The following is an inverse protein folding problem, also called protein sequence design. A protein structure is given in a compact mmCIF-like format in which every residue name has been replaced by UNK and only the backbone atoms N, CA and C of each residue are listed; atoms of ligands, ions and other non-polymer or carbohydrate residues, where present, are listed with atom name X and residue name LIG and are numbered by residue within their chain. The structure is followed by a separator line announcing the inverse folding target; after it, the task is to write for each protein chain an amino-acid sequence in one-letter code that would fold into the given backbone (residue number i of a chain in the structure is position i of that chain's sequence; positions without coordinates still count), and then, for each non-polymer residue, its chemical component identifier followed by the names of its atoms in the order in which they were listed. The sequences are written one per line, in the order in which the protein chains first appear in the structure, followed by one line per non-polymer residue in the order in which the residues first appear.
data_IF_458460299027
#
_entry.id   IF_458460299027
#
_cell.length_a   1.000
_cell.length_b   1.000
_cell.length_c   1.000
_cell.angle_alpha   90.00
_cell.angle_beta   90.00
_cell.angle_gamma   90.00
#
_symmetry.space_group_name_H-M   'P 1'
#
loop_
_entity.id
_entity.type
_entity.pdbx_description
1 polymer ?
#
# COMPACT_ATOMS: atom_id res chain seq x y z
N UNK A 1 -6.66 -8.54 -29.47
CA UNK A 1 -5.53 -7.84 -28.20
C UNK A 1 -4.21 -8.81 -28.63
N UNK A 2 -3.18 -8.51 -28.04
CA UNK A 2 -1.90 -9.18 -28.32
C UNK A 2 -2.09 -10.49 -26.82
N UNK A 3 -1.22 -11.39 -26.96
CA UNK A 3 -0.95 -12.57 -26.03
C UNK A 3 0.51 -13.14 -26.34
N UNK A 4 0.73 -13.65 -24.91
CA UNK A 4 1.99 -14.08 -24.89
C UNK A 4 1.92 -15.27 -23.72
N UNK A 5 2.77 -16.31 -24.11
CA UNK A 5 2.86 -17.45 -23.19
C UNK A 5 3.43 -17.32 -21.69
N UNK A 6 3.23 -17.75 -20.74
CA UNK A 6 3.68 -17.63 -19.99
C UNK A 6 5.30 -17.98 -19.82
N UNK A 7 5.95 -19.12 -20.41
CA UNK A 7 6.91 -20.01 -21.01
C UNK A 7 8.01 -18.67 -21.46
N UNK A 8 7.49 -17.96 -22.16
CA UNK A 8 8.69 -16.76 -22.85
C UNK A 8 8.63 -15.29 -21.98
N UNK A 9 7.43 -15.41 -21.22
CA UNK A 9 7.81 -14.40 -20.02
C UNK A 9 9.32 -14.98 -19.13
N UNK A 10 8.55 -16.34 -18.94
CA UNK A 10 9.98 -16.76 -17.72
C UNK A 10 11.45 -16.77 -18.32
N UNK A 11 11.54 -17.10 -19.55
CA UNK A 11 12.56 -17.22 -20.87
C UNK A 11 13.06 -16.09 -20.78
N UNK A 12 12.60 -14.93 -21.11
CA UNK A 12 13.15 -13.63 -20.89
C UNK A 12 13.32 -12.52 -19.73
N UNK A 13 12.11 -12.90 -18.18
CA UNK A 13 12.47 -12.62 -17.39
C UNK A 13 12.93 -13.25 -16.26
N UNK A 14 12.84 -14.42 -16.35
CA UNK A 14 13.55 -15.45 -15.43
C UNK A 14 12.34 -15.91 -14.59
N UNK A 15 12.18 -17.16 -13.43
CA UNK A 15 11.16 -17.53 -12.53
C UNK A 15 11.14 -16.74 -11.84
N UNK A 16 9.46 -16.58 -12.01
CA UNK A 16 8.80 -15.47 -10.83
C UNK A 16 8.77 -16.58 -9.35
N UNK A 17 8.85 -15.76 -8.18
CA UNK A 17 8.24 -16.13 -7.01
C UNK A 17 7.29 -15.92 -6.98
N UNK A 18 6.10 -16.94 -6.39
CA UNK A 18 4.34 -16.31 -6.11
C UNK A 18 4.20 -15.64 -4.65
N UNK A 19 3.93 -14.50 -4.45
CA UNK A 19 3.53 -13.26 -3.62
C UNK A 19 2.26 -13.78 -3.06
N UNK A 20 1.71 -14.73 -2.32
CA UNK A 20 0.26 -14.62 -1.45
C UNK A 20 0.05 -12.78 -1.30
N UNK A 21 -1.18 -12.40 -0.95
CA UNK A 21 -1.18 -11.10 -0.19
C UNK A 21 -2.01 -11.65 0.63
N UNK A 22 -1.29 -11.70 1.60
CA UNK A 22 -1.81 -11.91 2.91
C UNK A 22 -2.34 -10.85 4.07
N UNK A 23 -2.90 -9.63 3.52
CA UNK A 23 -3.37 -8.66 3.88
C UNK A 23 -3.28 -7.38 3.13
N UNK A 24 -3.54 -6.24 3.21
CA UNK A 24 -3.39 -5.06 1.91
C UNK A 24 -1.84 -4.91 1.32
N UNK A 25 -1.99 -4.66 0.10
CA UNK A 25 -1.52 -4.69 -0.79
C UNK A 25 0.00 -3.33 -0.20
N UNK A 26 -0.55 -2.25 0.75
CA UNK A 26 0.21 -0.52 1.06
C UNK A 26 1.31 -1.33 2.25
N UNK A 27 1.05 -2.66 2.68
CA UNK A 27 2.04 -3.48 4.09
C UNK A 27 3.06 -4.01 3.31
N UNK A 28 2.67 -4.43 2.40
CA UNK A 28 4.09 -5.55 1.57
C UNK A 28 5.02 -4.33 0.60
N UNK A 29 6.44 -3.93 1.32
CA UNK A 29 7.13 -3.03 0.62
C UNK A 29 7.87 -3.90 -0.69
N UNK A 30 8.12 -5.13 -0.53
CA UNK A 30 8.34 -5.91 -1.51
C UNK A 30 7.54 -5.61 -2.62
N UNK A 31 5.83 -5.94 -2.59
CA UNK A 31 5.59 -6.09 -3.90
C UNK A 31 4.93 -4.51 -4.27
N UNK A 32 5.32 -3.57 -3.23
CA UNK A 32 5.27 -1.73 -3.87
C UNK A 32 6.76 -1.74 -4.63
N UNK A 33 7.43 -2.19 -4.17
CA UNK A 33 8.59 -2.48 -4.95
C UNK A 33 8.62 -2.75 -6.49
N UNK A 34 8.23 -4.56 -6.02
CA UNK A 34 8.11 -4.89 -7.81
C UNK A 34 7.20 -4.09 -8.64
N UNK A 35 6.17 -3.30 -8.12
CA UNK A 35 5.20 -2.95 -9.07
C UNK A 35 5.68 -1.48 -9.74
N UNK A 36 6.70 -0.30 -8.94
CA UNK A 36 7.32 0.33 -9.84
C UNK A 36 8.34 -0.23 -10.44
N UNK A 37 9.14 -0.94 -10.38
CA UNK A 37 9.75 -1.83 -11.10
C UNK A 37 8.81 -2.05 -12.53
N UNK A 38 7.74 -2.36 -12.32
CA UNK A 38 6.97 -3.19 -13.14
C UNK A 38 7.46 -4.52 -13.68
N UNK A 39 7.39 -5.43 -12.32
CA UNK A 39 7.80 -6.83 -12.13
C UNK A 39 6.63 -7.67 -11.60
N UNK A 40 5.76 -7.39 -11.48
CA UNK A 40 4.51 -7.89 -10.99
C UNK A 40 3.65 -8.42 -12.19
N UNK A 41 2.75 -9.73 -12.02
CA UNK A 41 2.26 -10.23 -13.04
C UNK A 41 0.81 -10.75 -11.94
N UNK A 42 0.00 -10.06 -12.13
CA UNK A 42 -1.45 -10.54 -11.49
C UNK A 42 -2.35 -11.48 -12.53
N UNK A 43 -3.01 -12.47 -11.85
CA UNK A 43 -2.81 -14.14 -12.12
C UNK A 43 -4.56 -14.07 -11.80
N UNK A 44 -5.45 -13.97 -12.76
CA UNK A 44 -7.03 -14.19 -12.58
C UNK A 44 -7.50 -15.26 -13.13
N UNK A 45 -7.66 -16.24 -11.67
CA UNK A 45 -8.05 -17.14 -11.33
C UNK A 45 -10.44 -17.16 -11.59
N UNK A 46 -10.67 -17.44 -12.88
CA UNK A 46 -11.91 -17.65 -12.68
C UNK A 46 -12.58 -18.85 -12.19
N UNK A 47 -12.61 -18.84 -11.20
CA UNK A 47 -13.22 -19.75 -10.31
C UNK A 47 -14.54 -20.35 -10.55
N UNK A 48 -15.26 -20.39 -11.46
CA UNK A 48 -16.53 -20.86 -12.15
C UNK A 48 -16.44 -21.19 -13.59
N UNK A 49 -16.34 -22.19 -13.88
CA UNK A 49 -16.13 -22.82 -15.23
C UNK A 49 -14.57 -24.11 -15.84
N UNK A 50 -14.78 -24.30 -16.86
CA UNK A 50 -13.81 -25.04 -17.46
C UNK A 50 -12.09 -23.81 -18.30
N UNK A 51 -12.46 -22.92 -17.78
CA UNK A 51 -11.56 -21.46 -18.34
C UNK A 51 -10.14 -21.75 -18.02
N UNK A 52 -9.27 -21.21 -18.61
CA UNK A 52 -8.04 -21.11 -18.68
C UNK A 52 -7.44 -19.89 -17.90
N UNK A 53 -6.95 -20.28 -16.67
CA UNK A 53 -6.59 -18.83 -15.95
C UNK A 53 -5.25 -17.62 -17.15
N UNK A 54 -5.21 -16.39 -16.63
CA UNK A 54 -4.99 -15.73 -17.59
C UNK A 54 -4.30 -14.18 -16.97
N UNK A 55 -3.10 -13.84 -17.25
CA UNK A 55 -2.47 -12.76 -16.33
C UNK A 55 -2.49 -11.79 -17.19
N UNK A 56 -1.95 -10.59 -16.32
CA UNK A 56 -2.08 -9.57 -16.48
C UNK A 56 -1.21 -8.47 -16.06
N UNK A 57 0.13 -7.96 -16.82
CA UNK A 57 0.51 -7.45 -16.07
C UNK A 57 0.77 -6.04 -14.83
N UNK A 58 1.17 -5.66 -14.48
CA UNK A 58 0.90 -4.82 -13.17
C UNK A 58 0.56 -5.72 -12.23
N UNK A 59 -0.18 -4.71 -10.80
CA UNK A 59 -0.84 -4.98 -9.83
C UNK A 59 -2.56 -4.28 -10.19
N UNK A 60 -3.16 -5.30 -10.14
CA UNK A 60 -4.51 -5.55 -9.72
C UNK A 60 -5.16 -5.96 -8.68
N UNK A 61 -5.55 -5.08 -7.29
CA UNK A 61 -6.51 -5.47 -6.06
C UNK A 61 -7.63 -5.96 -6.53
N UNK A 62 -7.30 -7.65 -6.50
CA UNK A 62 -8.92 -8.63 -6.82
C UNK A 62 -8.42 -9.52 -5.75
N UNK A 63 -9.56 -9.70 -5.02
CA UNK A 63 -9.74 -10.79 -3.93
C UNK A 63 -8.96 -12.36 -4.10
N UNK A 64 -9.31 -12.47 -5.41
CA UNK A 64 -8.99 -13.97 -6.04
C UNK A 64 -8.10 -13.98 -6.74
N UNK A 65 -6.95 -13.08 -7.01
CA UNK A 65 -6.04 -12.96 -7.96
C UNK A 65 -4.33 -13.72 -6.75
N UNK A 66 -3.95 -13.99 -7.77
CA UNK A 66 -2.82 -14.73 -7.54
C UNK A 66 -1.25 -13.65 -7.95
N UNK A 67 -0.75 -13.38 -7.31
CA UNK A 67 0.73 -12.29 -7.95
C UNK A 67 1.90 -12.96 -7.81
N UNK A 68 2.75 -12.51 -9.07
CA UNK A 68 3.74 -13.34 -9.48
C UNK A 68 5.17 -12.32 -9.58
N UNK A 69 6.10 -12.46 -9.18
CA UNK A 69 6.66 -11.24 -8.72
C UNK A 69 8.15 -11.62 -9.50
N UNK A 70 8.21 -11.34 -10.86
CA UNK A 70 9.61 -11.70 -11.60
C UNK A 70 11.19 -10.63 -11.16
N UNK A 71 12.10 -11.69 -11.15
CA UNK A 71 13.62 -11.20 -10.82
C UNK A 71 13.54 -9.91 -11.96
N UNK A 72 12.93 -9.51 -13.37
CA UNK A 72 13.45 -8.55 -14.43
C UNK A 72 12.43 -7.89 -14.39
N UNK A 73 12.42 -6.91 -14.94
CA UNK A 73 10.82 -6.04 -15.32
C UNK A 73 10.25 -6.55 -16.45
N UNK A 74 8.76 -6.47 -16.76
CA UNK A 74 8.00 -6.92 -17.56
C UNK A 74 7.60 -5.81 -18.49
N UNK A 75 7.90 -4.61 -18.54
CA UNK A 75 7.70 -3.67 -19.04
C UNK A 75 7.71 -3.83 -20.85
N UNK A 76 8.26 -4.94 -21.11
CA UNK A 76 8.43 -5.51 -22.64
C UNK A 76 7.22 -6.33 -23.02
N UNK A 77 6.09 -6.32 -22.11
CA UNK A 77 5.19 -7.12 -22.53
C UNK A 77 4.12 -6.90 -21.67
N UNK A 78 3.85 -5.52 -21.46
CA UNK A 78 2.85 -4.72 -20.39
C UNK A 78 1.36 -4.67 -21.33
N UNK A 79 1.57 -4.67 -22.71
CA UNK A 79 0.32 -4.33 -23.74
C UNK A 79 -0.07 -5.82 -24.52
N UNK A 80 -0.14 -6.90 -23.28
CA UNK A 80 -0.14 -8.49 -23.72
C UNK A 80 -0.53 -8.98 -22.64
N UNK A 81 -1.48 -9.61 -22.47
CA UNK A 81 -2.46 -11.16 -22.17
C UNK A 81 -1.38 -11.99 -21.99
N UNK A 82 -1.01 -12.42 -20.43
CA UNK A 82 -0.27 -13.56 -20.57
C UNK A 82 -1.68 -14.74 -20.26
N UNK A 83 -1.04 -15.81 -21.07
CA UNK A 83 -1.89 -17.05 -21.24
C UNK A 83 -1.02 -18.54 -20.96
N UNK A 84 -1.67 -19.41 -20.47
CA UNK A 84 -1.25 -20.55 -20.02
C UNK A 84 0.13 -20.85 -19.25
N UNK A 85 -0.48 -20.10 -17.71
CA UNK A 85 0.39 -20.09 -16.64
C UNK A 85 1.27 -21.61 -16.52
N UNK A 86 2.10 -21.24 -15.91
CA UNK A 86 2.72 -23.25 -15.22
C UNK A 86 3.21 -22.86 -14.11
N UNK A 87 2.33 -23.44 -13.28
CA UNK A 87 2.75 -23.51 -11.58
C UNK A 87 3.74 -24.03 -11.37
N UNK A 88 4.51 -25.13 -12.29
CA UNK A 88 5.52 -25.65 -12.17
C UNK A 88 6.82 -24.98 -11.89
N UNK A 89 6.75 -23.89 -12.42
CA UNK A 89 8.06 -23.42 -12.82
C UNK A 89 7.98 -22.40 -11.92
N UNK A 90 7.08 -21.68 -11.04
CA UNK A 90 6.72 -20.85 -10.23
C UNK A 90 7.61 -21.57 -8.24
N UNK A 91 8.54 -20.27 -7.89
CA UNK A 91 9.08 -21.03 -6.76
C UNK A 91 7.91 -20.65 -5.34
N UNK A 92 7.50 -21.45 -4.72
CA UNK A 92 6.84 -21.18 -3.55
C UNK A 92 7.30 -20.17 -2.54
N UNK A 93 6.62 -19.29 -1.86
CA UNK A 93 6.60 -18.47 -1.01
C UNK A 93 7.57 -19.17 0.22
N UNK A 94 8.83 -19.06 -0.26
CA UNK A 94 9.94 -19.57 0.82
C UNK A 94 9.73 -18.39 2.21
N UNK A 95 9.11 -16.81 1.73
CA UNK A 95 9.12 -15.90 2.87
C UNK A 95 8.45 -16.07 4.08
N UNK A 96 8.20 -17.37 4.22
CA UNK A 96 7.24 -17.30 6.00
C UNK A 96 8.55 -17.21 6.69
N UNK A 97 8.35 -16.20 7.86
CA UNK A 97 8.79 -15.27 8.49
C UNK A 97 9.98 -16.55 9.58
N UNK A 98 11.04 -16.89 8.75
CA UNK A 98 12.21 -17.72 9.63
C UNK A 98 12.43 -16.88 10.98
N UNK A 99 11.91 -17.32 11.90
CA UNK A 99 12.18 -17.36 13.53
C UNK A 99 13.39 -17.48 13.42
N UNK A 100 14.01 -16.60 13.53
CA UNK A 100 16.07 -16.87 13.86
C UNK A 100 15.79 -17.15 15.63
N UNK A 101 16.29 -18.53 15.67
CA UNK A 101 16.05 -19.12 16.99
C UNK A 101 17.31 -18.14 17.86
N UNK A 102 17.34 -17.06 18.63
CA UNK A 102 18.42 -16.27 18.77
C UNK A 102 19.14 -16.83 19.58
N UNK A 103 20.26 -17.70 19.05
CA UNK A 103 21.57 -18.76 19.20
C UNK A 103 21.70 -18.24 20.50
N UNK A 104 21.54 -18.61 21.70
CA UNK A 104 21.63 -18.78 23.08
C UNK A 104 23.11 -17.99 23.85
N UNK A 105 23.84 -17.18 23.17
CA UNK A 105 25.16 -16.86 23.63
C UNK A 105 25.21 -17.53 25.03
N UNK A 106 26.19 -18.48 25.55
CA UNK A 106 26.59 -18.57 27.18
C UNK A 106 26.65 -17.62 27.78
N UNK A 107 26.13 -17.47 28.98
CA UNK A 107 26.73 -16.65 30.26
C UNK A 107 27.76 -16.87 30.85
N UNK A 108 28.92 -15.75 30.44
CA UNK A 108 30.15 -15.51 31.34
C UNK A 108 30.35 -14.69 32.16
N UNK A 109 30.81 -14.97 33.47
CA UNK A 109 30.23 -14.41 34.40
C UNK A 109 30.99 -12.67 34.79
N UNK A 110 30.36 -11.87 34.75
CA UNK A 110 30.19 -10.18 36.33
C UNK A 110 31.97 -10.39 36.73
N UNK A 111 32.85 -9.22 36.91
CA UNK A 111 32.99 -8.66 37.93
C UNK A 111 33.26 -7.18 38.14
N UNK A 112 32.10 -6.08 38.65
CA UNK A 112 32.95 -5.26 39.40
C UNK A 112 34.19 -3.73 38.50
N UNK A 113 33.92 -2.52 38.79
CA UNK A 113 33.52 -1.51 40.46
C UNK A 113 33.10 -0.30 39.45
N UNK A 114 32.69 0.79 39.76
CA UNK A 114 31.81 1.01 41.13
C UNK A 114 31.37 2.56 40.92
N UNK A 115 29.94 3.01 41.58
CA UNK A 115 29.77 4.54 42.54
C UNK A 115 29.51 5.64 41.01
N UNK A 116 28.39 6.01 41.55
CA UNK A 116 27.93 7.55 41.17
C UNK A 116 28.37 8.18 42.61
N UNK A 117 27.77 9.63 42.10
CA UNK A 117 27.13 10.52 41.53
C UNK A 117 27.33 11.67 41.92
N UNK A 118 26.69 13.40 41.26
CA UNK A 118 26.62 14.60 41.65
C UNK A 118 27.28 15.27 40.16
N UNK A 119 26.40 16.14 39.70
CA UNK A 119 25.94 16.91 40.17
C UNK A 119 26.33 18.48 40.69
N UNK A 120 26.56 19.46 39.61
CA UNK A 120 26.85 21.25 40.19
C UNK A 120 26.05 21.80 39.38
N UNK A 121 25.43 23.11 40.07
CA UNK A 121 24.80 23.92 39.67
C UNK A 121 24.45 25.55 40.37
N UNK A 122 25.10 26.41 39.58
CA UNK A 122 25.62 27.39 39.68
C UNK A 122 25.09 28.05 38.05
N UNK A 123 24.28 29.38 37.33
CA UNK A 123 24.28 30.79 37.91
C UNK A 123 24.77 31.90 37.78
N UNK A 124 24.68 32.70 37.45
CA UNK A 124 24.15 33.77 37.32
C UNK A 124 24.46 34.74 36.25
N UNK A 125 22.61 35.88 36.34
CA UNK A 125 22.73 36.22 35.52
C UNK A 125 22.86 38.26 36.13
N UNK A 126 23.37 38.95 35.49
CA UNK A 126 22.68 40.24 35.82
C UNK A 126 22.66 40.87 34.36
N UNK A 127 21.77 42.22 34.02
CA UNK A 127 21.17 42.70 32.86
C UNK A 127 21.96 44.12 32.84
N UNK A 128 22.28 45.20 32.08
CA UNK A 128 21.38 45.18 31.19
C UNK A 128 21.94 45.77 29.17
N UNK A 129 20.76 46.45 28.75
CA UNK A 129 21.12 46.72 27.15
C UNK A 129 22.28 48.01 27.42
N UNK A 130 22.14 48.24 25.65
CA UNK A 130 21.54 48.81 24.66
C UNK A 130 21.41 48.84 23.39
N UNK A 131 20.91 49.89 22.59
CA UNK A 131 20.27 48.98 21.17
C UNK A 131 22.01 49.38 20.19
N UNK A 132 21.91 49.05 19.14
CA UNK A 132 20.95 49.71 17.93
C UNK A 132 20.24 49.32 16.98
N UNK A 133 19.65 49.86 16.17
CA UNK A 133 18.74 49.18 15.17
C UNK A 133 19.30 49.90 13.56
N UNK A 134 18.25 49.84 12.64
CA UNK A 134 17.82 48.45 12.21
C UNK A 134 18.59 48.22 10.96
N UNK A 135 17.78 47.04 10.51
CA UNK A 135 18.45 46.72 8.72
C UNK A 135 17.29 46.68 8.38
N UNK A 136 17.22 46.75 6.91
CA UNK A 136 15.53 47.00 6.50
C UNK A 136 15.00 45.74 5.44
N UNK A 137 13.17 46.00 6.14
CA UNK A 137 12.41 44.94 5.45
C UNK A 137 12.88 44.89 3.49
N UNK A 138 12.82 43.80 2.63
CA UNK A 138 12.98 43.72 1.52
C UNK A 138 11.81 42.77 1.48
N UNK A 139 10.75 43.73 0.85
CA UNK A 139 9.39 43.53 0.39
C UNK A 139 9.23 41.80 -0.54
N UNK A 140 8.03 41.29 0.14
CA UNK A 140 7.32 39.74 -0.19
C UNK A 140 7.04 40.41 -1.83
N UNK A 141 8.02 39.75 -2.93
CA UNK A 141 7.70 39.77 -4.24
C UNK A 141 6.38 38.67 -4.65
N UNK A 142 5.72 39.13 -5.55
CA UNK A 142 4.20 38.39 -5.25
C UNK A 142 3.90 37.27 -5.69
N UNK A 143 2.85 36.42 -5.05
CA UNK A 143 2.07 34.86 -5.27
C UNK A 143 1.84 34.49 -6.70
N UNK A 144 2.69 34.38 -7.16
CA UNK A 144 2.65 33.71 -8.67
C UNK A 144 1.36 32.71 -8.98
N UNK A 145 0.82 32.95 -9.43
CA UNK A 145 -0.72 31.93 -9.65
C UNK A 145 -0.15 30.36 -9.68
N UNK A 146 -0.43 29.53 -8.97
CA UNK A 146 -0.78 28.14 -9.49
C UNK A 146 -2.75 28.07 -9.81
N UNK A 147 -2.74 27.98 -11.13
CA UNK A 147 -4.11 27.30 -11.16
C UNK A 147 -4.69 26.49 -10.59
N UNK A 148 -6.37 26.71 -9.68
CA UNK A 148 -6.54 25.79 -8.85
C UNK A 148 -7.21 25.11 -10.08
N UNK A 149 -6.58 23.90 -10.69
CA UNK A 149 -7.24 22.89 -11.49
C UNK A 149 -8.71 23.04 -10.93
N UNK A 150 -9.39 22.88 -11.52
CA UNK A 150 -11.15 22.67 -11.02
C UNK A 150 -11.44 21.40 -11.44
N UNK A 151 -10.74 20.71 -10.68
CA UNK A 151 -11.21 19.14 -10.78
C UNK A 151 -12.94 19.22 -10.21
N UNK A 152 -13.44 18.41 -11.32
CA UNK A 152 -14.67 18.58 -11.18
C UNK A 152 -15.31 17.85 -9.36
N UNK A 153 -15.25 18.26 -8.21
CA UNK A 153 -15.47 17.98 -7.43
C UNK A 153 -17.05 17.54 -6.48
N UNK A 154 -17.97 17.63 -7.68
CA UNK A 154 -19.13 16.79 -7.01
C UNK A 154 -19.23 15.27 -6.75
N UNK A 155 -17.93 14.72 -7.44
CA UNK A 155 -18.20 13.09 -7.68
C UNK A 155 -17.45 12.58 -6.39
N UNK A 156 -16.55 13.18 -5.64
CA UNK A 156 -16.12 13.16 -4.27
C UNK A 156 -16.85 13.47 -3.09
N UNK A 157 -17.56 14.87 -3.18
CA UNK A 157 -18.63 15.06 -2.09
C UNK A 157 -19.77 14.04 -2.43
N UNK A 158 -20.31 13.13 -3.26
CA UNK A 158 -21.16 12.15 -3.83
C UNK A 158 -20.70 10.86 -2.85
N UNK A 159 -19.57 10.95 -3.50
CA UNK A 159 -19.13 9.22 -2.75
C UNK A 159 -18.77 9.60 -1.61
N UNK A 160 -18.46 10.72 -0.85
CA UNK A 160 -18.12 10.90 0.47
C UNK A 160 -19.29 10.81 1.69
N UNK A 161 -20.20 11.02 0.71
CA UNK A 161 -21.83 11.19 1.00
C UNK A 161 -22.08 9.83 0.90
N UNK A 162 -22.60 8.75 0.21
CA UNK A 162 -22.83 7.33 0.50
C UNK A 162 -21.99 6.72 1.16
N UNK A 163 -20.49 6.80 1.76
CA UNK A 163 -19.56 6.23 2.08
C UNK A 163 -20.17 6.48 4.04
N UNK A 164 -20.71 7.29 4.06
CA UNK A 164 -21.23 8.15 5.67
C UNK A 164 -22.72 7.05 5.61
N UNK A 165 -23.46 7.08 4.50
CA UNK A 165 -24.81 6.67 5.11
C UNK A 165 -24.72 4.70 5.16
N UNK A 166 -23.62 3.94 4.52
CA UNK A 166 -22.92 3.08 4.52
C UNK A 166 -22.62 2.56 5.74
N UNK A 167 -21.94 3.85 6.54
CA UNK A 167 -21.48 3.21 8.02
C UNK A 167 -22.43 3.27 9.14
N UNK A 168 -23.69 4.60 8.39
CA UNK A 168 -24.98 4.68 9.43
C UNK A 168 -25.71 3.32 9.47
N UNK A 169 -26.17 2.68 8.61
CA UNK A 169 -27.37 1.17 8.08
C UNK A 169 -26.02 0.25 8.56
N UNK A 170 -24.66 -0.05 8.67
CA UNK A 170 -23.94 -0.66 9.54
C UNK A 170 -24.94 -0.50 11.27
N UNK A 171 -24.23 0.16 11.40
CA UNK A 171 -24.88 0.73 12.83
C UNK A 171 -26.19 0.36 13.14
N UNK A 172 -26.98 1.05 12.19
CA UNK A 172 -28.57 0.23 12.80
C UNK A 172 -29.16 -0.97 12.46
N UNK A 173 -28.38 -1.62 11.28
CA UNK A 173 -28.12 -3.46 11.39
C UNK A 173 -27.72 -3.68 12.91
N UNK A 174 -26.72 -3.76 13.61
CA UNK A 174 -25.81 -4.01 14.62
C UNK A 174 -26.60 -3.64 16.11
N UNK A 175 -27.44 -2.35 15.59
CA UNK A 175 -28.73 -1.96 17.13
C UNK A 175 -30.07 -3.08 16.46
N UNK A 176 -29.63 -3.84 15.50
CA UNK A 176 -30.86 -4.80 15.03
C UNK A 176 -31.83 -3.68 14.61
N UNK A 177 -32.09 -2.64 13.76
CA UNK A 177 -33.02 -2.30 13.41
C UNK A 177 -32.87 -2.61 11.76
N UNK A 178 -33.28 -4.06 11.73
CA UNK A 178 -32.93 -5.00 10.18
C UNK A 178 -33.80 -3.86 9.22
N UNK A 179 -35.02 -3.84 9.09
CA UNK A 179 -36.08 -3.35 8.35
C UNK A 179 -35.72 -1.89 7.62
N UNK A 180 -35.59 -0.81 8.41
CA UNK A 180 -34.91 0.75 8.62
C UNK A 180 -34.08 0.50 7.58
N UNK A 181 -33.16 -0.21 8.07
CA UNK A 181 -31.60 -0.14 7.52
C UNK A 181 -31.64 -1.06 6.20
N UNK A 182 -32.38 -1.93 6.13
CA UNK A 182 -32.66 -2.99 4.53
C UNK A 182 -33.33 -2.03 3.25
N UNK A 183 -34.51 -0.83 3.59
CA UNK A 183 -34.64 -0.13 2.94
C UNK A 183 -33.72 1.31 2.72
N UNK A 184 -32.93 1.41 3.90
CA UNK A 184 -32.09 2.70 3.01
C UNK A 184 -30.69 2.20 2.19
N UNK A 185 -30.28 0.81 2.46
CA UNK A 185 -29.37 0.18 1.33
C UNK A 185 -30.03 -0.01 0.08
N UNK A 186 -31.23 -0.66 0.10
CA UNK A 186 -31.98 -0.66 -1.22
C UNK A 186 -31.74 0.88 -2.37
N UNK A 187 -31.90 1.76 -1.33
CA UNK A 187 -31.57 3.46 -1.87
C UNK A 187 -30.66 3.67 -2.25
N UNK A 188 -29.77 3.47 -1.29
CA UNK A 188 -27.90 3.52 -2.11
C UNK A 188 -27.84 2.41 -2.96
N UNK A 189 -28.40 1.33 -3.46
CA UNK A 189 -27.89 0.61 -4.65
C UNK A 189 -28.68 1.36 -5.59
N UNK A 190 -29.83 1.86 -5.78
CA UNK A 190 -30.41 2.49 -6.58
C UNK A 190 -29.16 3.98 -7.12
N UNK A 191 -29.30 4.34 -5.88
CA UNK A 191 -28.47 5.43 -6.26
C UNK A 191 -26.67 5.29 -7.09
N UNK A 192 -26.53 4.18 -6.66
CA UNK A 192 -25.10 3.96 -7.36
C UNK A 192 -25.53 2.74 -9.04
N UNK A 193 -26.79 2.36 -9.36
CA UNK A 193 -27.13 2.06 -10.33
C UNK A 193 -27.44 3.33 -11.71
N UNK A 194 -27.74 4.19 -11.04
CA UNK A 194 -28.09 5.26 -11.99
C UNK A 194 -26.87 6.11 -12.20
N UNK A 195 -25.56 5.80 -12.35
CA UNK A 195 -24.45 6.95 -12.58
C UNK A 195 -23.55 6.02 -13.51
#
# INVERSE_FOLDING_TARGET
MKTVRFKQLVEACGRPEVKALWGPAKSDRELQRAIKEARVLTVHQENVGTKKDWGVIGFWPEHTAQYLIFPKSLKRFSDRRVIGIDYSVVEPDTSAPERKAVAAKPARHRKTRSAKPKKNEARSKPEPSPRPAPSPQRAPAPSRARGSEVVDNDSDLDRAHMLREVRLTLGELEAGKTEPALRRLERLAEALEER
#
